data_IF_302083035886
#
_entry.id   IF_302083035886
#
_cell.length_a   1.000
_cell.length_b   1.000
_cell.length_c   1.000
_cell.angle_alpha   90.00
_cell.angle_beta   90.00
_cell.angle_gamma   90.00
#
_symmetry.space_group_name_H-M   'P 1'
#
loop_
_entity.id
_entity.type
_entity.pdbx_description
1 polymer ?
#
# COMPACT_ATOMS: atom_id res chain seq x y z
N UNK A 1 -0.75 -0.65 16.96
CA UNK A 1 -1.14 -1.69 16.35
C UNK A 1 -1.93 -0.95 15.17
N UNK A 2 -2.03 -1.47 14.12
CA UNK A 2 -2.76 -0.93 12.63
C UNK A 2 -4.03 -1.85 12.67
N UNK A 3 -5.14 -1.02 11.94
CA UNK A 3 -6.36 -2.12 11.87
C UNK A 3 -7.19 -1.38 10.73
N UNK A 4 -7.08 -2.69 9.83
CA UNK A 4 -7.48 -1.95 8.31
C UNK A 4 -8.64 -3.13 7.70
N UNK A 5 -9.40 -2.99 7.44
CA UNK A 5 -10.53 -3.44 5.90
C UNK A 5 -10.03 -3.56 4.53
N UNK A 6 -10.06 -4.39 4.04
CA UNK A 6 -9.76 -4.57 2.91
C UNK A 6 -10.58 -5.25 1.70
N UNK A 7 -11.32 -4.67 0.73
CA UNK A 7 -12.05 -4.97 0.13
C UNK A 7 -11.95 -4.98 -1.67
N UNK A 8 -12.12 -6.46 -2.23
CA UNK A 8 -12.39 -6.39 -3.40
C UNK A 8 -13.20 -5.60 -4.17
N UNK A 9 -12.55 -4.79 -5.00
CA UNK A 9 -13.72 -3.94 -5.81
C UNK A 9 -14.12 -4.52 -7.39
N UNK A 10 -15.22 -4.32 -7.27
CA UNK A 10 -16.26 -4.80 -8.53
C UNK A 10 -15.75 -3.80 -9.85
N UNK A 11 -16.43 -2.49 -9.88
CA UNK A 11 -16.00 -1.11 -10.89
C UNK A 11 -15.31 -0.76 -9.58
N UNK A 12 -14.68 0.54 -10.94
CA UNK A 12 -14.35 1.97 -10.34
C UNK A 12 -15.33 2.36 -10.34
N UNK A 13 -15.42 3.39 -8.92
CA UNK A 13 -16.70 4.42 -8.58
C UNK A 13 -16.36 5.60 -9.70
N UNK A 14 -17.67 6.04 -9.87
CA UNK A 14 -17.43 7.60 -10.73
C UNK A 14 -16.54 8.45 -10.54
N UNK A 15 -16.34 9.04 -11.20
CA UNK A 15 -15.26 10.30 -10.51
C UNK A 15 -13.91 10.03 -10.05
N UNK A 16 -13.98 8.60 -10.14
CA UNK A 16 -12.72 8.40 -8.63
C UNK A 16 -10.82 9.33 -9.01
N UNK A 17 -10.97 9.41 -9.99
CA UNK A 17 -9.75 10.18 -11.02
C UNK A 17 -9.46 11.49 -10.43
N UNK A 18 -10.71 12.45 -9.80
CA UNK A 18 -10.76 13.45 -9.92
C UNK A 18 -9.71 13.68 -8.12
N UNK A 19 -9.54 12.49 -7.06
CA UNK A 19 -9.17 12.73 -5.94
C UNK A 19 -7.42 12.71 -6.00
N UNK A 20 -7.06 12.76 -5.06
CA UNK A 20 -5.47 12.85 -4.87
C UNK A 20 -5.17 11.24 -4.73
N UNK A 21 -4.05 11.54 -6.08
CA UNK A 21 -3.76 9.79 -6.37
C UNK A 21 -1.68 10.52 -6.30
N UNK A 22 -1.57 8.49 -5.81
CA UNK A 22 -0.04 8.69 -5.23
C UNK A 22 0.18 7.60 -6.27
N UNK A 23 1.24 7.37 -6.68
CA UNK A 23 2.24 6.14 -7.74
C UNK A 23 2.64 5.38 -6.61
N UNK A 24 2.29 3.98 -6.20
CA UNK A 24 3.14 3.31 -5.77
C UNK A 24 3.58 1.74 -6.72
N UNK A 25 5.15 1.61 -6.40
CA UNK A 25 5.53 0.13 -6.55
C UNK A 25 6.14 0.14 -5.54
N UNK A 26 6.61 -1.59 -5.95
CA UNK A 26 6.73 -1.88 -4.64
C UNK A 26 7.39 -3.65 -5.08
N UNK A 27 8.39 -3.93 -4.53
CA UNK A 27 9.29 -5.14 -4.46
C UNK A 27 9.38 -6.48 -2.99
N UNK A 28 9.50 -7.53 -3.45
CA UNK A 28 9.94 -7.63 -2.09
C UNK A 28 11.60 -8.60 -2.62
N UNK A 29 12.46 -8.41 -1.84
CA UNK A 29 13.82 -8.67 -1.56
C UNK A 29 14.19 -10.06 -0.56
N UNK A 30 13.27 -9.85 0.04
CA UNK A 30 12.90 -11.54 1.18
C UNK A 30 11.75 -11.99 1.57
N UNK A 31 11.08 -12.84 1.55
CA UNK A 31 9.44 -12.92 2.20
C UNK A 31 9.56 -13.37 3.41
N UNK A 32 11.00 -13.98 4.11
CA UNK A 32 10.92 -14.42 5.76
C UNK A 32 12.54 -14.60 5.66
N UNK A 33 13.34 -13.46 6.76
CA UNK A 33 11.95 -12.30 7.29
C UNK A 33 11.60 -11.89 6.16
N UNK A 34 10.75 -10.78 6.01
CA UNK A 34 10.37 -9.46 5.08
C UNK A 34 11.44 -8.97 4.58
N UNK A 35 11.91 -8.20 3.90
CA UNK A 35 12.71 -7.32 2.88
C UNK A 35 11.73 -7.07 1.71
N UNK A 36 11.60 -5.50 2.02
CA UNK A 36 10.99 -4.55 0.87
C UNK A 36 11.47 -3.48 0.25
N UNK A 37 11.56 -3.10 -0.89
CA UNK A 37 11.60 -1.55 -1.26
C UNK A 37 10.56 -1.10 -2.31
N UNK A 38 10.02 0.14 -1.80
CA UNK A 38 8.99 0.75 -1.66
C UNK A 38 8.77 1.98 -2.23
N UNK A 39 8.76 2.74 -3.19
CA UNK A 39 8.42 4.19 -3.89
C UNK A 39 6.63 4.24 -2.99
N UNK A 40 6.46 5.82 -3.07
CA UNK A 40 5.09 5.86 -2.37
C UNK A 40 5.20 7.38 -3.30
N UNK A 41 5.17 7.75 -4.23
CA UNK A 41 5.12 9.19 -4.68
C UNK A 41 6.40 9.33 -5.02
N UNK A 42 6.98 10.58 -4.64
CA UNK A 42 8.68 10.40 -4.69
C UNK A 42 9.37 10.02 -3.63
N UNK A 43 8.85 9.37 -2.56
CA UNK A 43 9.37 8.73 -1.41
C UNK A 43 9.69 7.33 -1.62
N UNK A 44 11.07 6.98 -1.12
CA UNK A 44 11.76 5.66 -1.37
C UNK A 44 12.10 5.15 0.04
N UNK A 45 11.55 3.77 0.01
CA UNK A 45 12.09 3.01 1.66
C UNK A 45 12.69 1.68 1.42
N UNK A 46 13.48 1.05 2.43
CA UNK A 46 14.08 -0.43 2.93
C UNK A 46 12.92 -0.48 4.15
N UNK A 47 12.10 -1.18 3.89
CA UNK A 47 10.66 -1.91 4.70
C UNK A 47 11.58 -3.14 4.88
N UNK A 48 12.12 -3.47 6.69
CA UNK A 48 12.04 -4.77 7.09
C UNK A 48 11.43 -4.96 8.50
N UNK A 49 10.81 -6.45 7.88
CA UNK A 49 9.66 -6.57 9.23
C UNK A 49 10.92 -7.65 10.30
N UNK A 50 10.84 -7.93 11.34
CA UNK A 50 11.35 -8.78 12.24
C UNK A 50 10.56 -9.97 12.29
N UNK A 51 10.83 -11.05 12.70
CA UNK A 51 10.27 -12.17 13.43
C UNK A 51 9.25 -12.48 14.25
N UNK A 52 8.14 -12.90 14.09
CA UNK A 52 7.30 -13.16 14.96
C UNK A 52 5.73 -13.23 14.43
N UNK A 53 4.61 -13.59 15.27
CA UNK A 53 3.34 -13.74 15.11
C UNK A 53 2.70 -12.55 15.13
N UNK A 54 2.82 -11.76 16.27
CA UNK A 54 1.55 -11.49 17.32
C UNK A 54 1.74 -9.40 17.20
N UNK A 55 3.45 -9.07 17.33
CA UNK A 55 3.87 -8.06 16.89
C UNK A 55 4.73 -7.68 16.32
N UNK A 56 5.16 -7.74 14.82
CA UNK A 56 6.61 -7.29 13.95
C UNK A 56 6.92 -5.85 14.39
N UNK A 57 8.02 -5.59 14.62
CA UNK A 57 8.82 -4.53 14.73
C UNK A 57 8.71 -4.28 13.44
N UNK A 58 8.49 -3.22 12.48
CA UNK A 58 8.35 -2.69 10.64
C UNK A 58 9.17 -1.47 11.26
N UNK A 59 10.46 -1.36 10.23
CA UNK A 59 11.23 -0.33 10.18
C UNK A 59 11.58 0.18 8.59
N UNK A 60 11.02 1.21 8.49
CA UNK A 60 10.65 2.03 6.97
C UNK A 60 12.18 2.81 6.79
N UNK A 61 13.22 2.30 6.27
CA UNK A 61 14.83 3.05 6.70
C UNK A 61 14.57 3.89 5.40
N UNK A 62 14.81 5.37 5.12
CA UNK A 62 14.83 6.14 3.49
C UNK A 62 15.34 5.47 2.66
N UNK A 63 15.39 5.57 1.51
CA UNK A 63 16.37 5.64 0.29
C UNK A 63 16.49 6.56 -0.43
N UNK A 64 17.63 6.63 -1.53
CA UNK A 64 17.14 7.68 -2.72
C UNK A 64 16.57 6.96 -3.43
N UNK A 65 16.25 7.49 -4.92
CA UNK A 65 15.53 7.09 -5.70
C UNK A 65 16.50 5.87 -6.40
N UNK A 66 17.83 6.29 -6.49
CA UNK A 66 18.81 5.90 -7.53
C UNK A 66 19.45 3.91 -6.31
N UNK A 67 19.35 4.11 -4.73
CA UNK A 67 19.45 2.88 -4.40
C UNK A 67 18.17 1.95 -4.72
N UNK A 68 16.70 2.93 -4.35
CA UNK A 68 15.57 1.99 -4.67
C UNK A 68 15.73 1.18 -5.86
N UNK A 69 16.49 1.85 -7.76
CA UNK A 69 16.31 1.42 -8.65
C UNK A 69 17.35 0.13 -8.69
N UNK A 70 18.17 0.76 -8.19
CA UNK A 70 19.00 -0.87 -7.86
C UNK A 70 19.02 -1.85 -7.04
N UNK A 71 18.19 -1.79 -5.96
CA UNK A 71 17.23 -2.44 -5.65
C UNK A 71 16.29 -3.31 -5.98
N UNK A 72 15.31 -2.51 -6.42
CA UNK A 72 14.26 -3.21 -7.64
C UNK A 72 14.61 -3.82 -8.55
N UNK A 73 15.91 -4.09 -9.00
CA UNK A 73 16.66 -5.40 -9.85
C UNK A 73 17.00 -6.63 -9.69
N UNK A 74 16.41 -6.70 -7.90
CA UNK A 74 17.10 -7.89 -7.12
C UNK A 74 15.23 -8.00 -6.75
N UNK A 75 14.69 -7.51 -6.91
CA UNK A 75 13.29 -8.32 -6.53
C UNK A 75 12.75 -10.14 -7.00
N UNK A 76 13.20 -10.38 -5.80
CA UNK A 76 12.09 -12.16 -5.79
C UNK A 76 10.91 -11.81 -6.07
N UNK A 77 10.36 -12.07 -7.48
CA UNK A 77 9.35 -12.36 -8.15
C UNK A 77 8.64 -10.93 -8.75
N UNK A 78 7.57 -10.74 -8.10
CA UNK A 78 6.42 -9.83 -8.71
C UNK A 78 7.09 -8.22 -8.41
N UNK A 79 7.37 -6.99 -9.31
CA UNK A 79 6.96 -5.60 -8.89
C UNK A 79 5.45 -5.24 -8.77
N UNK A 80 5.21 -5.29 -7.91
CA UNK A 80 3.62 -4.75 -7.16
C UNK A 80 3.64 -2.92 -8.08
N UNK A 81 2.73 -2.59 -8.71
CA UNK A 81 2.65 -1.59 -8.95
C UNK A 81 1.37 -0.86 -9.32
N UNK A 82 0.77 0.30 -8.54
CA UNK A 82 -0.41 0.49 -8.79
C UNK A 82 -0.61 1.74 -8.47
N UNK A 83 -1.56 2.95 -8.91
CA UNK A 83 -1.74 4.12 -8.10
C UNK A 83 -3.11 3.88 -7.40
N UNK A 84 -2.60 4.37 -5.79
CA UNK A 84 -3.27 4.83 -4.58
C UNK A 84 -4.24 6.32 -5.03
N UNK A 85 -5.87 5.96 -5.13
CA UNK A 85 -6.69 7.34 -5.14
C UNK A 85 -7.03 7.35 -3.34
N UNK A 86 -6.93 8.60 -2.87
CA UNK A 86 -7.27 9.15 -1.02
C UNK A 86 -8.85 9.46 -1.55
N UNK A 87 -10.20 8.93 -1.33
CA UNK A 87 -11.28 8.87 -1.45
C UNK A 87 -11.71 9.56 0.05
N UNK A 88 -12.04 10.65 0.34
CA UNK A 88 -13.10 10.80 1.90
C UNK A 88 -14.16 10.39 1.78
N UNK A 89 -14.12 9.92 3.23
CA UNK A 89 -16.00 9.20 3.31
C UNK A 89 -16.73 10.12 3.63
N UNK A 90 -18.14 10.34 3.67
CA UNK A 90 -18.99 11.25 3.87
C UNK A 90 -20.29 10.77 5.66
N UNK A 91 -20.57 11.61 5.97
CA UNK A 91 -21.80 11.55 7.23
C UNK A 91 -20.93 10.97 8.55
N UNK A 92 -21.28 10.11 9.16
CA UNK A 92 -20.67 9.33 10.43
C UNK A 92 -19.38 9.70 10.43
N UNK A 93 -18.51 8.67 9.16
CA UNK A 93 -17.28 8.37 8.46
C UNK A 93 -16.36 9.23 8.12
N UNK A 94 -16.52 10.29 8.13
CA UNK A 94 -15.92 11.18 7.31
C UNK A 94 -14.69 12.12 7.91
N UNK A 95 -14.43 11.04 8.96
CA UNK A 95 -12.91 10.99 9.65
C UNK A 95 -11.96 9.86 8.96
N UNK A 96 -12.70 9.15 8.26
CA UNK A 96 -12.09 8.10 7.36
C UNK A 96 -11.57 8.36 6.29
N UNK A 97 -10.93 7.51 5.55
CA UNK A 97 -10.38 7.91 3.97
C UNK A 97 -10.49 6.28 3.28
N UNK A 98 -11.00 6.49 2.03
CA UNK A 98 -10.58 5.13 1.08
C UNK A 98 -9.54 5.07 0.86
N UNK A 99 -8.63 4.05 0.65
CA UNK A 99 -7.26 4.16 0.04
C UNK A 99 -7.77 3.30 -1.39
N UNK A 100 -8.12 3.75 -2.60
CA UNK A 100 -8.33 2.75 -3.18
C UNK A 100 -7.49 2.70 -4.35
N UNK A 101 -6.77 1.28 -4.33
CA UNK A 101 -6.17 0.90 -5.24
C UNK A 101 -6.23 0.78 -6.81
N UNK A 102 -5.47 0.98 -7.78
CA UNK A 102 -5.72 0.30 -9.10
C UNK A 102 -4.55 -0.44 -9.50
N UNK A 103 -4.35 -1.09 -9.52
CA UNK A 103 -3.11 -2.21 -9.85
C UNK A 103 -2.73 -2.23 -11.33
N UNK A 104 -2.16 -2.45 -12.23
CA UNK A 104 -1.10 -1.92 -13.47
C UNK A 104 -0.28 -3.63 -13.49
N UNK A 105 0.48 -3.57 -14.46
CA UNK A 105 1.25 -4.71 -14.47
C UNK A 105 0.55 -5.82 -14.56
N UNK A 106 1.32 -6.46 -13.43
CA UNK A 106 1.34 -8.30 -13.52
C UNK A 106 -0.08 -8.48 -13.17
N UNK A 107 -0.70 -7.02 -12.26
CA UNK A 107 -2.19 -7.15 -11.41
C UNK A 107 -2.81 -6.35 -11.99
N UNK A 108 -2.86 -6.21 -13.37
CA UNK A 108 -3.85 -5.02 -14.27
C UNK A 108 -5.42 -5.52 -14.27
N UNK A 109 -6.57 -4.47 -14.00
CA UNK A 109 -7.76 -4.85 -13.36
C UNK A 109 -7.84 -5.71 -11.94
N UNK A 110 -6.93 -5.75 -11.28
CA UNK A 110 -7.30 -6.09 -9.92
C UNK A 110 -7.52 -4.44 -9.14
N UNK A 111 -8.42 -4.22 -8.89
CA UNK A 111 -8.87 -3.12 -7.68
C UNK A 111 -9.20 -3.69 -6.42
N UNK A 112 -8.48 -2.70 -5.52
CA UNK A 112 -8.80 -2.68 -4.03
C UNK A 112 -9.41 -1.58 -3.29
N UNK A 113 -10.04 -1.47 -2.28
CA UNK A 113 -10.45 -0.50 -1.41
C UNK A 113 -10.21 -1.08 0.11
N UNK A 114 -9.17 0.15 0.38
CA UNK A 114 -8.52 -0.53 1.99
C UNK A 114 -8.71 0.86 2.89
N UNK A 115 -9.53 0.39 3.52
CA UNK A 115 -9.89 1.96 5.06
C UNK A 115 -9.20 1.17 6.20
N UNK A 116 -8.58 2.17 6.98
CA UNK A 116 -7.63 2.34 8.14
C UNK A 116 -8.59 3.21 9.13
N UNK A 117 -8.96 2.09 10.58
CA UNK A 117 -9.83 2.44 11.95
C UNK A 117 -8.91 2.70 12.98
N UNK A 118 -9.21 4.04 13.75
CA UNK A 118 -8.57 4.12 15.01
C UNK A 118 -8.80 2.93 15.69
N UNK A 119 -9.82 2.34 15.97
CA UNK A 119 -10.43 1.20 17.13
C UNK A 119 -10.71 0.25 16.36
N UNK A 120 -10.85 -1.35 16.97
CA UNK A 120 -11.44 -2.43 16.45
C UNK A 120 -13.08 -1.98 16.48
N UNK A 121 -13.41 -1.31 17.75
CA UNK A 121 -14.88 -1.47 17.17
C UNK A 121 -15.27 -0.78 16.15
N UNK A 122 -14.61 0.21 15.11
CA UNK A 122 -15.12 0.70 14.59
C UNK A 122 -14.94 0.46 13.14
N UNK A 123 -13.93 -0.64 13.30
CA UNK A 123 -13.89 -1.74 12.17
C UNK A 123 -14.61 -2.59 12.03
N UNK A 124 -15.10 -2.97 13.21
CA UNK A 124 -16.45 -3.98 12.78
C UNK A 124 -17.43 -4.08 12.24
#
# INVERSE_FOLDING_TARGET
>A
MEIERKYRIAALPEHYRSYPVRAIEQAYLCTDPVVRVRRDGDEYYLTYKGRGLLAREEYNLPLNEQAYRHLLEKADGIVLTKDRYRIPMTGTYAHLTIELDVFSGVYDGLILAEVEFPTVEEAE
#
